data_IF_961509353472
#
_entry.id   IF_961509353472
#
_cell.length_a   1.000
_cell.length_b   1.000
_cell.length_c   1.000
_cell.angle_alpha   90.00
_cell.angle_beta   90.00
_cell.angle_gamma   90.00
#
_symmetry.space_group_name_H-M   'P 1'
#
loop_
_entity.id
_entity.type
_entity.pdbx_description
1 polymer ?
#
# COMPACT_ATOMS: atom_id res chain seq x y z
N UNK A 1 -8.83 -29.51 8.71
CA UNK A 1 -9.51 -28.63 8.01
C UNK A 1 -9.95 -28.67 7.09
N UNK A 2 -11.32 -27.86 6.82
CA UNK A 2 -11.60 -28.41 5.25
C UNK A 2 -11.24 -27.07 4.09
N UNK A 3 -11.19 -27.60 2.51
CA UNK A 3 -10.78 -26.72 1.90
C UNK A 3 -11.65 -25.28 1.83
N UNK A 4 -12.69 -25.29 1.82
CA UNK A 4 -13.61 -23.86 2.10
C UNK A 4 -13.65 -22.84 3.40
N UNK A 5 -12.99 -24.05 4.68
CA UNK A 5 -13.02 -22.92 5.73
C UNK A 5 -11.20 -22.40 5.66
N UNK A 6 -10.18 -22.80 4.77
CA UNK A 6 -8.67 -22.48 4.47
C UNK A 6 -8.89 -21.42 3.56
N UNK A 7 -9.90 -21.26 2.38
CA UNK A 7 -9.64 -20.20 1.61
C UNK A 7 -10.53 -19.11 2.30
N UNK A 8 -11.57 -19.11 3.07
CA UNK A 8 -12.13 -18.47 3.69
C UNK A 8 -11.43 -17.30 4.87
N UNK A 9 -10.40 -18.40 5.77
CA UNK A 9 -9.92 -17.54 6.71
C UNK A 9 -8.51 -17.07 5.81
N UNK A 10 -8.02 -17.63 5.14
CA UNK A 10 -6.66 -17.54 3.88
C UNK A 10 -7.38 -15.40 3.86
N UNK A 11 -8.30 -15.84 3.14
CA UNK A 11 -9.00 -14.64 2.37
C UNK A 11 -8.97 -13.21 3.18
N UNK A 12 -9.67 -14.06 4.55
CA UNK A 12 -10.68 -12.53 5.78
C UNK A 12 -8.81 -12.26 6.17
N UNK A 13 -7.83 -12.74 6.94
CA UNK A 13 -6.40 -12.71 6.92
C UNK A 13 -5.76 -11.78 6.23
N UNK A 14 -5.56 -12.27 5.10
CA UNK A 14 -5.14 -11.64 3.72
C UNK A 14 -5.72 -10.30 3.71
N UNK A 15 -7.00 -9.97 3.49
CA UNK A 15 -7.43 -8.76 3.18
C UNK A 15 -6.94 -7.82 4.43
N UNK A 16 -7.44 -8.58 5.72
CA UNK A 16 -7.34 -7.70 6.95
C UNK A 16 -5.41 -7.25 6.91
N UNK A 17 -4.33 -7.93 6.46
CA UNK A 17 -3.28 -7.91 6.62
C UNK A 17 -3.32 -6.62 5.63
N UNK A 18 -3.58 -6.72 4.37
CA UNK A 18 -3.72 -5.58 3.20
C UNK A 18 -4.18 -4.21 3.77
N UNK A 19 -5.41 -4.45 4.20
CA UNK A 19 -6.05 -2.92 5.13
C UNK A 19 -5.06 -2.77 6.06
N UNK A 20 -4.43 -3.08 6.83
CA UNK A 20 -3.21 -2.94 7.83
C UNK A 20 -2.16 -2.21 7.13
N UNK A 21 -1.52 -3.02 6.22
CA UNK A 21 -0.22 -2.58 5.55
C UNK A 21 -0.84 -1.45 4.78
N UNK A 22 -1.90 -1.11 4.07
CA UNK A 22 -2.39 0.15 3.35
C UNK A 22 -2.44 1.28 4.25
N UNK A 23 -3.14 1.03 5.32
CA UNK A 23 -3.14 1.74 6.58
C UNK A 23 -1.63 2.48 6.95
N UNK A 24 -0.30 1.85 7.74
CA UNK A 24 0.02 1.74 7.82
C UNK A 24 1.29 2.65 6.72
N UNK A 25 1.06 2.20 5.46
CA UNK A 25 1.72 3.08 4.44
C UNK A 25 1.32 4.42 4.05
N UNK A 26 0.27 4.61 4.40
CA UNK A 26 -0.83 5.97 4.67
C UNK A 26 0.02 6.43 5.89
N UNK A 27 0.24 6.53 6.87
CA UNK A 27 0.40 6.69 8.21
C UNK A 27 1.88 7.33 7.62
N UNK A 28 2.90 6.87 7.70
CA UNK A 28 4.12 6.79 7.15
C UNK A 28 4.40 8.24 5.72
N UNK A 29 3.27 8.16 4.77
CA UNK A 29 3.26 9.03 3.85
C UNK A 29 2.95 10.20 4.52
N UNK A 30 1.91 10.30 5.83
CA UNK A 30 1.41 11.50 6.41
C UNK A 30 2.77 12.31 7.49
N UNK A 31 3.27 11.21 7.20
CA UNK A 31 5.25 11.48 7.70
C UNK A 31 5.95 12.04 7.27
N UNK A 32 5.45 11.95 5.71
CA UNK A 32 6.59 12.78 4.35
C UNK A 32 7.78 11.72 4.09
N UNK A 33 7.52 10.51 5.04
CA UNK A 33 8.46 9.04 4.05
C UNK A 33 6.79 8.54 2.62
N UNK A 34 8.38 8.32 1.87
CA UNK A 34 8.00 8.21 0.45
C UNK A 34 7.55 6.37 0.09
N UNK A 35 6.05 6.18 1.01
CA UNK A 35 5.83 4.60 0.37
C UNK A 35 5.41 4.22 -0.88
N UNK A 36 6.06 3.11 -1.39
CA UNK A 36 5.42 2.32 -2.84
C UNK A 36 4.44 2.98 -3.07
N UNK A 37 3.03 3.56 -2.34
CA UNK A 37 2.05 3.93 -2.05
C UNK A 37 1.85 4.80 -3.02
N UNK A 38 2.50 5.94 -2.48
CA UNK A 38 2.60 7.24 -3.79
C UNK A 38 4.13 7.22 -4.33
N UNK A 39 4.79 6.24 -4.74
CA UNK A 39 6.44 6.57 -5.41
C UNK A 39 6.48 5.85 -6.93
N UNK A 40 4.79 4.54 -7.10
CA UNK A 40 4.48 3.78 -7.58
C UNK A 40 4.39 4.46 -8.87
N UNK A 41 3.23 5.35 -8.82
CA UNK A 41 2.84 6.19 -9.58
C UNK A 41 4.11 7.48 -10.37
N UNK A 42 5.09 7.93 -9.02
CA UNK A 42 6.16 8.94 -10.12
C UNK A 42 6.92 7.73 -11.11
N UNK A 43 7.16 6.38 -10.64
CA UNK A 43 7.67 5.13 -11.47
C UNK A 43 6.92 5.35 -12.90
N UNK A 44 5.65 4.79 -12.82
CA UNK A 44 4.46 4.99 -14.04
C UNK A 44 4.70 5.57 -14.89
N UNK A 45 4.71 7.09 -14.72
CA UNK A 45 4.52 7.86 -14.87
C UNK A 45 5.86 8.51 -16.41
N UNK A 46 6.23 7.84 -15.91
CA UNK A 46 8.09 8.40 -17.00
C UNK A 46 7.96 7.16 -18.08
N UNK A 47 6.61 6.17 -18.11
CA UNK A 47 6.43 5.71 -19.11
C UNK A 47 5.10 6.15 -19.92
N UNK A 48 4.38 6.59 -19.88
CA UNK A 48 3.30 7.66 -20.10
C UNK A 48 4.21 8.81 -21.36
N UNK A 49 4.24 8.40 -22.86
CA UNK A 49 4.08 9.44 -23.76
C UNK A 49 3.79 11.15 -22.76
N UNK A 50 3.96 12.17 -23.40
CA UNK A 50 3.58 13.59 -23.40
C UNK A 50 2.06 13.71 -23.85
N UNK A 51 1.05 13.33 -25.01
CA UNK A 51 0.47 13.27 -25.29
C UNK A 51 -0.87 12.82 -25.03
N UNK A 52 -0.64 11.51 -24.91
CA UNK A 52 -1.72 10.42 -24.02
C UNK A 52 -1.81 11.06 -22.41
N UNK A 53 -0.54 11.52 -21.37
CA UNK A 53 -1.03 12.28 -20.13
C UNK A 53 -1.39 13.71 -20.57
N UNK A 54 -1.50 14.16 -21.31
CA UNK A 54 -1.99 15.29 -21.34
C UNK A 54 -3.80 15.39 -21.56
N UNK A 55 -3.64 14.35 -22.62
CA UNK A 55 -5.17 13.98 -22.96
C UNK A 55 -6.27 13.08 -21.83
N UNK A 56 -5.31 12.49 -20.49
CA UNK A 56 -5.51 11.77 -19.65
C UNK A 56 -6.12 12.85 -18.67
N UNK A 57 -5.04 13.93 -18.31
CA UNK A 57 -4.69 15.10 -17.62
C UNK A 57 -6.55 15.86 -17.81
N UNK A 58 -6.81 16.07 -19.02
CA UNK A 58 -7.63 16.51 -19.33
C UNK A 58 -9.24 16.12 -19.55
N UNK A 59 -9.33 14.83 -19.69
CA UNK A 59 -10.10 14.05 -19.16
C UNK A 59 -10.77 13.60 -17.84
N UNK A 60 -9.69 13.77 -16.76
CA UNK A 60 -9.73 13.14 -15.54
C UNK A 60 -9.98 14.27 -14.61
N UNK A 61 -9.76 15.68 -15.17
CA UNK A 61 -10.01 17.05 -14.33
C UNK A 61 -8.91 17.35 -13.89
N UNK A 62 -8.03 17.42 -14.71
CA UNK A 62 -6.20 17.73 -13.62
C UNK A 62 -5.69 16.92 -13.22
N UNK A 63 -4.33 17.42 -12.73
CA UNK A 63 -3.31 16.74 -12.55
C UNK A 63 -3.33 15.46 -11.10
N UNK A 64 -4.20 16.62 -10.22
CA UNK A 64 -4.61 16.25 -8.74
C UNK A 64 -5.66 14.96 -8.64
N UNK A 65 -6.59 14.81 -9.64
CA UNK A 65 -7.51 13.56 -9.79
C UNK A 65 -6.84 12.48 -10.49
N UNK A 66 -5.71 12.80 -11.19
CA UNK A 66 -4.91 11.57 -11.62
C UNK A 66 -4.21 10.67 -10.91
N UNK A 67 -3.38 11.60 -10.26
CA UNK A 67 -2.74 11.50 -8.54
C UNK A 67 -3.55 10.31 -8.18
N UNK A 68 -4.63 10.85 -7.81
CA UNK A 68 -5.91 10.38 -6.91
C UNK A 68 -6.61 8.98 -7.61
N UNK A 69 -6.04 8.53 -8.84
CA UNK A 69 -6.91 7.63 -9.62
C UNK A 69 -5.50 6.61 -9.62
N UNK A 70 -4.44 6.93 -9.65
CA UNK A 70 -3.12 6.32 -9.67
C UNK A 70 -2.98 5.40 -7.82
N UNK A 71 -2.91 6.35 -7.15
CA UNK A 71 -2.97 5.84 -5.31
C UNK A 71 -4.16 4.75 -4.82
N UNK A 72 -5.77 5.05 -5.98
CA UNK A 72 -6.40 4.49 -5.86
C UNK A 72 -6.62 2.91 -6.13
N UNK A 73 -5.77 3.18 -7.24
CA UNK A 73 -5.40 1.88 -8.04
C UNK A 73 -4.67 1.05 -7.45
N UNK A 74 -3.78 1.55 -7.05
CA UNK A 74 -2.74 0.99 -6.40
C UNK A 74 -3.22 0.42 -4.77
N UNK A 75 -4.10 1.20 -4.37
CA UNK A 75 -4.72 0.61 -2.93
C UNK A 75 -5.57 -0.92 -3.51
N UNK A 76 -6.24 -0.59 -4.74
CA UNK A 76 -7.26 -1.81 -4.53
C UNK A 76 -6.17 -2.94 -5.15
N UNK A 77 -5.32 -2.60 -6.26
CA UNK A 77 -4.31 -3.85 -6.45
C UNK A 77 -3.85 -4.58 -5.34
N UNK A 78 -3.32 -3.52 -4.69
CA UNK A 78 -2.79 -4.79 -2.89
C UNK A 78 -3.60 -4.98 -2.09
N UNK A 79 -5.12 -4.65 -1.86
CA UNK A 79 -5.89 -5.64 -1.24
C UNK A 79 -6.36 -6.81 -2.30
N UNK A 80 -6.20 -6.85 -3.49
CA UNK A 80 -6.63 -7.96 -3.86
C UNK A 80 -5.19 -8.81 -4.18
N UNK A 81 -4.28 -8.71 -3.85
CA UNK A 81 -3.13 -9.20 -3.75
C UNK A 81 -2.62 -10.07 -2.58
N UNK A 82 -3.38 -9.25 -1.88
CA UNK A 82 -3.30 -9.29 -0.22
C UNK A 82 -4.17 -10.44 0.09
N UNK A 83 -5.12 -10.46 -0.68
CA UNK A 83 -6.66 -11.79 -0.74
C UNK A 83 -5.93 -12.73 -0.88
N UNK A 84 -5.98 -12.67 -2.44
CA UNK A 84 -4.90 -13.80 -3.16
C UNK A 84 -3.49 -14.49 -2.76
N UNK A 85 -2.83 -14.07 -1.81
CA UNK A 85 -1.36 -14.15 -0.82
C UNK A 85 -2.28 -15.23 0.29
N UNK A 86 -3.60 -14.67 1.02
CA UNK A 86 -4.04 -14.74 2.19
C UNK A 86 -4.61 -16.08 1.64
N UNK A 87 -5.14 -16.53 0.63
CA UNK A 87 -6.05 -17.91 -0.14
C UNK A 87 -4.94 -19.13 -0.45
N UNK A 88 -4.04 -18.39 -1.12
CA UNK A 88 -2.47 -19.52 -0.91
C UNK A 88 -2.15 -19.67 0.13
N UNK A 89 -2.00 -18.79 0.84
CA UNK A 89 -1.47 -19.19 2.44
C UNK A 89 -2.35 -20.25 3.13
N UNK A 90 -3.57 -20.00 2.86
CA UNK A 90 -4.34 -20.99 3.67
C UNK A 90 -4.38 -22.32 3.58
N UNK A 91 -4.56 -22.32 2.01
CA UNK A 91 -4.36 -23.66 1.31
C UNK A 91 -3.36 -24.59 1.69
N UNK A 92 -1.74 -23.53 1.64
CA UNK A 92 -0.91 -24.34 2.21
C UNK A 92 -0.80 -24.83 3.86
N UNK A 93 -1.30 -23.76 4.50
CA UNK A 93 -0.96 -24.20 5.86
C UNK A 93 -1.97 -25.40 6.08
N UNK A 94 -3.18 -25.50 5.50
CA UNK A 94 -3.86 -26.74 5.15
C UNK A 94 -3.11 -27.90 4.87
N UNK A 95 -2.67 -28.06 4.05
CA UNK A 95 -1.68 -29.20 3.87
C UNK A 95 -0.75 -29.48 4.51
N UNK A 96 -0.06 -28.44 5.19
CA UNK A 96 1.60 -28.57 6.16
C UNK A 96 1.46 -28.14 7.11
N UNK A 97 0.65 -27.93 8.32
CA UNK A 97 0.72 -27.12 9.88
C UNK A 97 1.91 -27.31 10.20
N UNK A 98 2.50 -28.00 10.25
CA UNK A 98 3.81 -28.51 10.80
C UNK A 98 5.22 -27.86 10.15
N UNK A 99 5.10 -27.69 9.11
CA UNK A 99 5.84 -27.02 8.72
C UNK A 99 6.24 -25.69 8.43
N UNK A 100 5.15 -24.96 8.38
CA UNK A 100 4.60 -23.17 8.83
C UNK A 100 6.06 -22.81 9.41
N UNK A 101 7.17 -22.49 9.20
CA UNK A 101 8.36 -22.09 10.23
C UNK A 101 7.81 -20.71 9.86
N UNK A 102 8.16 -19.69 10.71
CA UNK A 102 8.33 -17.94 10.45
C UNK A 102 9.33 -17.91 9.33
N UNK A 103 10.30 -18.71 9.40
CA UNK A 103 11.32 -18.66 8.41
C UNK A 103 10.91 -18.15 7.08
N UNK A 104 9.64 -19.10 6.60
CA UNK A 104 9.23 -19.26 5.06
C UNK A 104 8.40 -18.21 5.27
N UNK A 105 7.24 -17.64 5.95
CA UNK A 105 6.45 -16.67 6.12
C UNK A 105 6.98 -15.74 5.72
N UNK A 106 7.88 -15.68 6.54
CA UNK A 106 9.03 -14.38 6.63
C UNK A 106 9.95 -13.38 5.26
N UNK A 107 10.44 -14.87 4.98
CA UNK A 107 10.85 -14.85 3.50
C UNK A 107 10.22 -14.77 2.29
N UNK A 108 9.15 -15.23 1.91
CA UNK A 108 7.90 -14.90 1.05
C UNK A 108 7.02 -13.50 1.34
N UNK A 109 6.78 -13.47 2.68
CA UNK A 109 5.95 -11.93 2.51
C UNK A 109 6.76 -10.88 3.31
N UNK A 110 7.82 -11.14 3.34
CA UNK A 110 8.41 -9.79 4.43
C UNK A 110 10.03 -9.79 2.60
N UNK A 111 10.59 -11.09 3.07
CA UNK A 111 11.88 -10.38 2.27
C UNK A 111 12.06 -10.33 0.45
N UNK A 112 10.88 -11.19 0.02
CA UNK A 112 10.95 -11.48 -1.43
C UNK A 112 10.02 -9.82 -2.09
N UNK A 113 8.65 -9.27 -1.09
CA UNK A 113 8.71 -7.87 -1.36
C UNK A 113 9.43 -6.92 -1.40
N UNK A 114 10.72 -6.96 -0.27
CA UNK A 114 11.47 -6.02 -0.47
C UNK A 114 12.54 -5.86 -0.93
N UNK A 115 12.79 -7.14 -1.83
CA UNK A 115 13.93 -6.92 -3.04
C UNK A 115 13.10 -7.18 -3.95
N UNK A 116 11.94 -7.20 -4.32
CA UNK A 116 11.02 -6.93 -5.95
C UNK A 116 11.37 -5.50 -5.87
N UNK A 117 10.60 -4.86 -4.61
CA UNK A 117 10.28 -3.21 -4.30
C UNK A 117 11.94 -2.84 -4.47
N UNK A 118 13.19 -3.10 -3.74
CA UNK A 118 14.41 -2.26 -3.88
C UNK A 118 14.58 -1.97 -5.52
N UNK A 119 14.45 -3.71 -6.36
CA UNK A 119 14.77 -3.60 -7.53
C UNK A 119 13.93 -3.02 -8.49
N UNK A 120 12.44 -2.95 -8.71
CA UNK A 120 11.69 -2.21 -9.08
C UNK A 120 11.34 -0.72 -8.77
N UNK A 121 11.72 0.01 -7.92
CA UNK A 121 11.47 1.32 -7.59
C UNK A 121 12.78 2.03 -6.77
N UNK A 122 13.94 1.05 -7.27
CA UNK A 122 15.38 1.50 -6.94
C UNK A 122 15.67 3.22 -7.58
N UNK A 123 14.89 3.86 -8.64
CA UNK A 123 15.23 5.28 -9.48
C UNK A 123 14.74 5.92 -8.36
N UNK A 124 13.81 5.95 -7.67
CA UNK A 124 12.74 6.65 -7.37
C UNK A 124 12.84 6.65 -5.63
N UNK A 125 13.44 5.80 -4.90
CA UNK A 125 13.20 5.11 -3.55
C UNK A 125 14.04 6.63 -2.97
N UNK A 126 14.93 7.15 -3.13
CA UNK A 126 15.18 8.40 -2.62
C UNK A 126 14.82 9.46 -2.34
N UNK A 127 13.64 9.45 -3.14
CA UNK A 127 12.21 10.30 -2.60
C UNK A 127 12.32 10.96 -1.47
N UNK A 128 11.94 11.95 -1.08
CA UNK A 128 11.70 13.05 0.30
C UNK A 128 10.66 13.87 0.25
N UNK A 129 9.69 13.72 0.89
CA UNK A 129 9.27 15.01 1.21
C UNK A 129 9.37 16.06 2.21
N UNK A 130 10.78 15.68 2.79
CA UNK A 130 11.23 16.24 4.09
C UNK A 130 12.25 16.96 4.09
N UNK A 131 13.29 16.86 2.53
CA UNK A 131 14.29 17.45 2.99
C UNK A 131 15.25 16.26 2.70
N UNK A 132 15.12 15.24 3.25
CA UNK A 132 16.35 14.47 3.13
C UNK A 132 17.27 13.94 2.57
N UNK A 133 18.35 13.59 2.62
CA UNK A 133 19.41 13.37 1.51
C UNK A 133 19.09 12.49 1.27
N UNK A 134 19.41 11.94 -0.53
CA UNK A 134 18.92 10.65 -1.23
C UNK A 134 19.03 9.28 -0.77
N UNK A 135 20.43 9.54 -0.16
CA UNK A 135 20.82 7.99 0.78
C UNK A 135 20.30 7.54 1.48
N UNK A 136 19.54 8.63 2.44
CA UNK A 136 19.02 8.51 3.89
C UNK A 136 17.97 8.45 3.50
N UNK A 137 16.79 9.37 2.42
CA UNK A 137 15.58 9.07 2.08
C UNK A 137 15.78 7.53 1.65
N UNK A 138 16.13 6.90 0.54
CA UNK A 138 16.42 5.47 0.21
C UNK A 138 16.58 4.41 1.58
N UNK A 139 16.80 5.02 2.77
CA UNK A 139 17.44 4.17 3.59
C UNK A 139 15.36 3.88 4.37
N UNK A 140 15.11 5.09 4.84
CA UNK A 140 13.74 5.09 5.50
C UNK A 140 13.11 4.90 4.44
N UNK A 141 12.58 4.72 3.15
CA UNK A 141 11.63 4.41 2.89
C UNK A 141 11.77 2.45 2.78
N UNK A 142 13.12 2.24 2.34
CA UNK A 142 12.98 0.70 2.73
C UNK A 142 12.81 -0.05 4.19
N UNK A 143 13.44 0.64 5.24
CA UNK A 143 12.71 0.20 6.17
C UNK A 143 11.39 0.77 6.90
N UNK A 144 10.50 2.23 6.05
CA UNK A 144 9.37 2.08 6.17
C UNK A 144 8.53 1.01 5.24
N UNK A 145 9.01 0.51 4.34
CA UNK A 145 8.14 -0.37 3.64
C UNK A 145 8.44 -1.65 4.20
N UNK A 146 9.50 -1.96 4.22
CA UNK A 146 9.73 -3.25 5.20
C UNK A 146 8.71 -3.46 6.81
N UNK A 147 8.59 -2.56 7.33
CA UNK A 147 7.83 -2.39 8.51
C UNK A 147 6.20 -2.88 8.05
N UNK A 148 6.25 -1.90 6.60
CA UNK A 148 4.58 -2.20 6.32
C UNK A 148 4.50 -3.97 5.91
N UNK A 149 5.34 -4.38 5.20
CA UNK A 149 5.21 -5.92 4.92
C UNK A 149 5.28 -6.62 5.83
N UNK A 150 6.25 -6.37 6.96
CA UNK A 150 6.69 -7.38 8.32
C UNK A 150 4.89 -7.63 8.80
N UNK A 151 4.18 -6.08 8.83
CA UNK A 151 2.47 -5.68 9.77
C UNK A 151 2.05 -6.58 9.05
N UNK A 152 1.75 -6.59 7.85
CA UNK A 152 1.56 -7.81 6.65
C UNK A 152 1.08 -9.15 7.06
N UNK A 153 2.40 -9.44 7.21
CA UNK A 153 2.85 -10.87 7.19
C UNK A 153 2.07 -11.55 8.58
N UNK A 154 2.43 -10.53 9.70
CA UNK A 154 2.25 -10.72 11.18
C UNK A 154 0.58 -10.92 11.15
N UNK A 155 0.05 -9.66 10.83
CA UNK A 155 -1.64 -9.83 10.67
C UNK A 155 -1.98 -10.88 10.05
N UNK A 156 -1.67 -11.82 8.83
CA UNK A 156 -1.55 -12.37 8.00
C UNK A 156 -1.49 -13.97 8.88
N UNK A 157 -0.29 -13.93 9.42
CA UNK A 157 -0.17 -15.39 10.25
C UNK A 157 -1.03 -15.60 10.91
N UNK A 158 -0.88 -14.46 11.95
CA UNK A 158 -1.72 -14.48 13.59
C UNK A 158 -3.44 -14.65 13.41
N UNK A 159 -3.62 -13.25 12.40
CA UNK A 159 -5.25 -13.56 11.79
C UNK A 159 -5.75 -14.85 11.32
N UNK A 160 -4.82 -15.61 10.54
CA UNK A 160 -5.05 -17.07 9.92
C UNK A 160 -5.16 -18.04 11.28
N UNK A 161 -4.18 -18.11 12.35
CA UNK A 161 -4.03 -18.65 13.43
C UNK A 161 -5.37 -18.46 14.42
N UNK A 162 -5.73 -17.40 14.45
CA UNK A 162 -7.00 -16.99 15.37
C UNK A 162 -8.02 -17.88 14.96
N UNK A 163 -8.58 -17.25 13.62
CA UNK A 163 -9.53 -18.05 12.91
C UNK A 163 -9.54 -19.58 12.95
N UNK A 164 -8.28 -19.87 13.11
CA UNK A 164 -8.05 -21.87 12.67
C UNK A 164 -8.40 -22.53 14.01
N UNK A 165 -8.08 -21.95 15.32
CA UNK A 165 -7.47 -22.20 16.65
C UNK A 165 -8.46 -23.48 17.18
N UNK A 166 -8.59 -24.07 17.12
CA UNK A 166 -9.42 -25.22 17.60
C UNK A 166 -9.55 -24.82 19.17
N UNK A 167 -10.22 -25.02 19.92
CA UNK A 167 -10.94 -24.83 21.04
C UNK A 167 -10.91 -26.36 21.29
N UNK A 168 -9.55 -26.93 22.24
CA UNK A 168 -10.18 -28.13 23.20
C UNK A 168 -10.69 -27.92 24.05
N UNK A 169 -12.40 -27.91 23.99
CA UNK A 169 -13.63 -28.22 24.73
C UNK A 169 -14.68 -29.52 24.32
N UNK A 170 -13.71 -30.44 24.82
CA UNK A 170 -15.45 -31.52 25.05
C UNK A 170 -16.57 -30.82 25.46
N UNK A 171 -17.24 -31.04 24.58
CA UNK A 171 -19.01 -31.65 24.29
C UNK A 171 -19.68 -30.87 22.84
N UNK A 172 -19.84 -31.95 22.76
CA UNK A 172 -21.13 -32.26 21.22
C UNK A 172 -21.91 -30.91 21.66
N UNK A 173 -21.48 -30.07 21.03
CA UNK A 173 -22.79 -28.49 20.29
C UNK A 173 -22.68 -28.89 18.95
N UNK A 174 -23.59 -29.25 18.42
CA UNK A 174 -24.08 -29.01 16.94
C UNK A 174 -24.10 -27.87 15.88
N UNK A 175 -23.72 -26.56 16.97
CA UNK A 175 -23.49 -25.66 16.24
C UNK A 175 -22.49 -25.22 16.12
N UNK A 176 -21.92 -24.57 15.04
CA UNK A 176 -20.72 -24.13 14.34
C UNK A 176 -20.60 -22.35 14.60
N UNK A 177 -20.71 -21.45 15.99
CA UNK A 177 -20.49 -19.95 15.59
C UNK A 177 -19.03 -19.85 15.99
N UNK A 178 -18.31 -20.53 16.37
CA UNK A 178 -16.90 -19.53 16.70
C UNK A 178 -16.15 -18.95 15.92
N UNK A 179 -16.06 -19.92 14.54
CA UNK A 179 -15.54 -19.04 13.76
C UNK A 179 -16.29 -18.02 13.22
N UNK A 180 -17.66 -17.71 13.46
CA UNK A 180 -17.97 -16.50 12.80
C UNK A 180 -18.18 -15.24 13.40
N UNK A 181 -17.63 -15.70 15.41
CA UNK A 181 -17.99 -14.62 16.51
C UNK A 181 -15.82 -14.00 16.05
N UNK A 182 -14.94 -15.12 16.04
CA UNK A 182 -13.42 -14.18 15.70
C UNK A 182 -13.14 -14.12 14.34
N UNK A 183 -14.22 -14.13 13.08
CA UNK A 183 -14.16 -13.31 11.94
C UNK A 183 -14.83 -12.43 12.39
N UNK A 184 -15.92 -12.05 12.62
CA UNK A 184 -16.75 -10.87 13.50
C UNK A 184 -15.69 -9.73 13.63
N UNK A 185 -14.67 -10.52 14.93
CA UNK A 185 -13.77 -9.09 15.40
C UNK A 185 -12.93 -8.95 14.74
N UNK A 186 -12.38 -9.56 13.56
CA UNK A 186 -11.43 -9.56 12.46
C UNK A 186 -11.85 -8.27 11.55
N UNK A 187 -12.88 -8.94 11.36
CA UNK A 187 -13.68 -7.58 10.29
C UNK A 187 -13.63 -6.40 10.68
N UNK A 188 -14.14 -6.45 11.86
CA UNK A 188 -14.59 -4.94 13.26
C UNK A 188 -13.33 -4.36 13.30
N UNK A 189 -11.89 -4.86 13.94
CA UNK A 189 -10.88 -4.12 13.67
C UNK A 189 -10.17 -4.29 11.92
N UNK A 190 -10.78 -4.63 11.02
CA UNK A 190 -10.38 -4.04 9.48
C UNK A 190 -11.00 -2.82 9.50
N UNK A 191 -12.43 -3.12 9.50
CA UNK A 191 -13.47 -1.73 8.93
C UNK A 191 -12.82 -0.35 10.17
N UNK A 192 -12.50 -0.53 11.39
CA UNK A 192 -11.84 0.15 12.29
C UNK A 192 -10.21 0.80 11.68
N UNK A 193 -9.42 -0.22 11.15
CA UNK A 193 -8.43 0.17 10.27
C UNK A 193 -8.42 1.06 9.06
N UNK A 194 -9.65 0.61 8.02
CA UNK A 194 -10.19 1.44 6.75
C UNK A 194 -10.52 2.83 7.22
N UNK A 195 -11.70 2.73 7.92
CA UNK A 195 -11.92 3.98 8.90
C UNK A 195 -10.60 4.99 8.83
N UNK A 196 -10.00 5.03 9.36
CA UNK A 196 -8.68 5.37 10.09
C UNK A 196 -7.45 5.77 8.42
N UNK A 197 -7.39 4.54 7.37
CA UNK A 197 -6.95 4.62 5.96
C UNK A 197 -7.62 5.77 5.57
N UNK A 198 -8.77 5.92 5.42
CA UNK A 198 -9.80 6.74 4.80
C UNK A 198 -9.18 8.07 5.43
N UNK A 199 -9.57 8.67 6.64
CA UNK A 199 -9.07 9.76 7.56
C UNK A 199 -7.74 10.53 7.15
N UNK A 200 -6.85 9.42 6.71
CA UNK A 200 -5.06 9.69 6.48
C UNK A 200 -5.68 10.15 4.95
N UNK A 201 -6.28 9.70 4.33
CA UNK A 201 -6.11 9.71 2.51
C UNK A 201 -7.23 11.01 2.65
N UNK A 202 -7.90 11.61 3.03
CA UNK A 202 -8.53 13.13 2.73
C UNK A 202 -7.58 13.92 3.73
N UNK A 203 -6.64 13.66 4.77
CA UNK A 203 -6.12 14.90 5.00
C UNK A 203 -4.90 14.77 4.17
N UNK A 204 -4.23 13.59 3.54
CA UNK A 204 -3.26 13.87 2.23
C UNK A 204 -4.20 14.35 1.24
N UNK A 205 -5.06 14.08 0.72
CA UNK A 205 -5.25 14.71 -0.39
C UNK A 205 -5.55 16.11 -0.03
N UNK A 206 -5.78 16.63 0.75
CA UNK A 206 -6.20 18.04 1.01
C UNK A 206 -4.93 19.18 1.11
N UNK A 207 -3.78 18.43 1.65
CA UNK A 207 -2.52 18.78 1.49
C UNK A 207 -1.57 19.05 0.21
N UNK A 208 -2.07 18.13 -0.28
CA UNK A 208 -1.78 17.61 -1.65
C UNK A 208 -1.99 18.32 -2.82
N UNK A 209 -3.73 18.81 -2.64
CA UNK A 209 -3.88 19.37 -3.95
C UNK A 209 -3.30 21.03 -3.84
N UNK A 210 -3.15 20.96 -5.14
CA UNK A 210 -2.10 22.50 -5.55
C UNK A 210 -3.82 23.66 -6.21
N UNK A 211 -3.56 23.97 -5.41
CA UNK A 211 -4.51 25.54 -5.19
C UNK A 211 -3.71 26.22 -6.24
N UNK A 212 -3.97 26.20 -7.32
CA UNK A 212 -3.88 27.58 -8.52
C UNK A 212 -4.97 28.45 -8.54
N UNK A 213 -4.97 29.26 -7.77
CA UNK A 213 -5.78 30.14 -8.32
C UNK A 213 -6.03 31.07 -9.38
N UNK A 214 -5.20 30.71 -10.60
CA UNK A 214 -5.06 31.29 -11.97
C UNK A 214 -4.28 32.50 -12.07
N UNK A 215 -3.74 32.95 -10.90
CA UNK A 215 -3.10 34.16 -10.65
C UNK A 215 -2.04 34.03 -11.48
N UNK A 216 -1.30 34.62 -12.77
CA UNK A 216 -0.16 34.85 -13.01
C UNK A 216 0.31 36.35 -12.64
N UNK A 217 1.61 35.61 -12.21
CA UNK A 217 2.43 36.44 -11.00
C UNK A 217 3.02 36.85 -12.17
N UNK A 218 2.39 38.51 -12.42
CA UNK A 218 2.77 39.97 -13.43
C UNK A 218 3.69 41.12 -12.69
N UNK A 219 4.18 40.35 -11.66
CA UNK A 219 5.22 41.74 -10.69
C UNK A 219 6.14 42.47 -11.67
N UNK A 220 6.42 43.60 -11.49
CA UNK A 220 7.89 44.01 -11.37
C UNK A 220 8.91 43.45 -11.54
N UNK A 221 9.08 42.27 -10.28
CA UNK A 221 10.12 41.78 -10.31
C UNK A 221 10.52 40.30 -11.25
N UNK A 222 9.21 40.26 -11.97
CA UNK A 222 9.62 38.93 -12.30
C UNK A 222 10.60 39.32 -13.52
N UNK A 223 11.83 38.82 -13.10
CA UNK A 223 13.12 38.73 -13.96
C UNK A 223 12.61 37.75 -15.29
N UNK A 224 13.17 38.21 -16.28
CA UNK A 224 13.18 37.42 -17.53
C UNK A 224 13.45 36.50 -17.40
N UNK A 225 12.51 34.53 -17.99
CA UNK A 225 13.71 33.84 -17.53
C UNK A 225 14.85 33.47 -18.59
N UNK A 226 15.76 34.44 -18.36
CA UNK A 226 17.12 34.73 -19.36
C UNK A 226 17.53 33.30 -19.93
N UNK A 227 17.62 32.77 -20.72
CA UNK A 227 17.90 31.76 -21.58
C UNK A 227 19.36 31.10 -20.90
N UNK A 228 19.42 30.67 -20.08
CA UNK A 228 20.79 29.59 -19.73
C UNK A 228 20.62 28.76 -19.88
N UNK A 229 21.88 27.83 -20.13
CA UNK A 229 21.94 26.62 -20.88
C UNK A 229 21.52 25.54 -20.07
N UNK A 230 20.59 25.73 -18.97
CA UNK A 230 20.49 25.34 -17.95
C UNK A 230 19.46 24.78 -17.88
N UNK A 231 18.16 25.81 -18.68
CA UNK A 231 16.62 24.97 -18.87
C UNK A 231 16.67 24.32 -20.31
N UNK A 232 15.81 23.22 -20.54
CA UNK A 232 15.31 22.89 -22.04
C UNK A 232 14.41 23.75 -22.37
N UNK A 233 14.72 24.72 -23.48
CA UNK A 233 13.71 25.19 -24.50
C UNK A 233 12.82 24.45 -25.14
N UNK A 234 11.73 24.05 -24.84
CA UNK A 234 10.61 23.66 -25.49
C UNK A 234 10.42 25.06 -26.55
N UNK A 235 11.58 24.74 -27.87
CA UNK A 235 10.84 25.29 -28.92
C UNK A 235 10.36 24.58 -29.31
N UNK A 236 8.65 25.16 -29.94
CA UNK A 236 7.82 24.52 -31.26
C UNK A 236 8.28 23.87 -32.12
#
# INVERSE_FOLDING_TARGET
MSRTKAIFAGLVAGLLGGIVMTTVMLLLAALGVATPLVIIGDRLSVFIPPGPFLSLMSKVGGYNHLKQIGVGSTIVGQLVVSAIGGVIFGLFVRRNPARVSAMWTISIFVLLPIVAGAIALWPVLGTSYVGLPIDVARLVTLVGFALCVFLFERTLVLGFQFLTTRKISQQDYEFTPAIGRRAFVLSAIGVAAAGGGVALVRKLYRAATFSYDGTQYKGRIVEPITPNELFYCVTK
#
